data_IF_043544525733
#
_entry.id   IF_043544525733
#
_cell.length_a   1.000
_cell.length_b   1.000
_cell.length_c   1.000
_cell.angle_alpha   90.00
_cell.angle_beta   90.00
_cell.angle_gamma   90.00
#
_symmetry.space_group_name_H-M   'P 1'
#
loop_
_entity.id
_entity.type
_entity.pdbx_description
1 polymer ?
#
# COMPACT_ATOMS: atom_id res chain seq x y z
N UNK A 1 32.34 26.59 7.41
CA UNK A 1 30.83 27.20 7.58
C UNK A 1 30.60 28.47 7.80
N UNK A 2 30.88 29.46 7.83
CA UNK A 2 30.65 30.88 7.68
C UNK A 2 30.83 31.59 6.37
N UNK A 3 31.27 30.67 5.24
CA UNK A 3 31.16 31.12 4.07
C UNK A 3 29.69 30.58 3.11
N UNK A 4 29.26 29.45 3.85
CA UNK A 4 27.96 28.84 2.98
C UNK A 4 26.83 30.37 3.03
N UNK A 5 26.51 30.76 4.44
CA UNK A 5 25.74 31.94 4.18
C UNK A 5 25.87 33.07 3.65
N UNK A 6 27.35 33.20 3.02
CA UNK A 6 27.68 34.62 2.39
C UNK A 6 27.03 34.69 0.95
N UNK A 7 26.36 33.42 0.61
CA UNK A 7 25.75 33.81 -1.07
C UNK A 7 24.58 32.55 -0.74
N UNK A 8 23.84 33.33 -0.38
CA UNK A 8 22.42 33.02 0.04
C UNK A 8 21.23 32.31 -1.02
N UNK A 9 21.65 33.10 -2.10
CA UNK A 9 20.47 32.82 -3.38
C UNK A 9 21.48 30.98 -4.09
N UNK A 10 22.70 30.80 -4.18
CA UNK A 10 23.00 29.69 -4.14
C UNK A 10 22.99 28.81 -3.34
N UNK A 11 22.91 28.65 -2.45
CA UNK A 11 22.97 28.02 -1.10
C UNK A 11 21.39 27.23 -1.63
N UNK A 12 20.11 28.39 -1.26
CA UNK A 12 19.11 27.99 -1.33
C UNK A 12 18.44 27.18 -2.88
N UNK A 13 19.56 27.35 -3.63
CA UNK A 13 18.78 26.83 -5.41
C UNK A 13 19.65 25.82 -5.29
N UNK A 14 20.83 25.45 -4.61
CA UNK A 14 21.86 24.30 -4.82
C UNK A 14 20.97 22.97 -3.58
N UNK A 15 20.40 23.52 -2.48
CA UNK A 15 19.16 22.87 -1.62
C UNK A 15 18.41 22.36 -2.27
N UNK A 16 17.36 23.66 -2.57
CA UNK A 16 16.48 23.28 -3.55
C UNK A 16 16.38 22.62 -5.04
N UNK A 17 17.44 22.31 -5.96
CA UNK A 17 17.51 21.60 -6.47
C UNK A 17 17.90 19.99 -5.94
N UNK A 18 19.01 19.75 -5.12
CA UNK A 18 19.19 18.53 -4.69
C UNK A 18 17.73 18.08 -3.71
N UNK A 19 17.20 19.37 -3.29
CA UNK A 19 15.97 18.57 -2.49
C UNK A 19 15.14 17.85 -3.27
N UNK A 20 14.21 18.47 -4.54
CA UNK A 20 13.94 18.37 -5.20
C UNK A 20 14.30 16.11 -5.64
N UNK A 21 15.47 16.67 -6.48
CA UNK A 21 15.94 15.14 -6.61
C UNK A 21 15.37 14.18 -5.77
N UNK A 22 15.74 14.19 -4.32
CA UNK A 22 15.95 13.48 -3.53
C UNK A 22 14.11 13.02 -2.97
N UNK A 23 13.36 14.14 -3.33
CA UNK A 23 12.03 14.15 -3.30
C UNK A 23 11.31 13.27 -4.22
N UNK A 24 11.82 13.02 -5.53
CA UNK A 24 11.28 12.37 -6.96
C UNK A 24 12.07 10.94 -6.86
N UNK A 25 12.75 10.45 -6.00
CA UNK A 25 13.45 9.66 -5.79
C UNK A 25 12.66 8.83 -4.13
N UNK A 26 12.36 9.31 -3.20
CA UNK A 26 11.35 8.85 -2.04
C UNK A 26 10.18 8.91 -2.80
N UNK A 27 9.71 9.48 -3.58
CA UNK A 27 8.24 9.74 -4.13
C UNK A 27 8.23 7.78 -4.72
N UNK A 28 9.45 8.12 -5.80
CA UNK A 28 9.48 6.39 -7.01
C UNK A 28 9.42 5.47 -5.74
N UNK A 29 10.25 5.61 -5.00
CA UNK A 29 10.64 4.40 -3.84
C UNK A 29 9.02 3.98 -3.02
N UNK A 30 8.70 5.29 -2.64
CA UNK A 30 7.42 5.37 -1.82
C UNK A 30 6.42 4.32 -2.72
N UNK A 31 6.04 4.92 -3.81
CA UNK A 31 4.74 4.44 -5.01
C UNK A 31 4.90 2.90 -4.77
N UNK A 32 6.13 2.48 -4.92
CA UNK A 32 6.65 1.09 -5.02
C UNK A 32 6.14 0.19 -3.44
N UNK A 33 6.55 0.78 -2.84
CA UNK A 33 5.99 0.26 -1.50
C UNK A 33 4.69 0.39 -1.21
N UNK A 34 4.19 1.62 -1.95
CA UNK A 34 2.50 1.13 -1.39
C UNK A 34 1.64 0.23 -2.49
N UNK A 35 2.60 0.00 -3.29
CA UNK A 35 1.40 -1.30 -4.44
C UNK A 35 1.96 -2.28 -4.20
N UNK A 36 3.11 -2.93 -3.77
CA UNK A 36 3.75 -3.94 -3.39
C UNK A 36 3.39 -4.40 -2.01
N UNK A 37 3.09 -3.94 -1.01
CA UNK A 37 2.80 -4.27 0.06
C UNK A 37 1.30 -4.64 0.39
N UNK A 38 0.38 -4.34 -0.53
CA UNK A 38 -1.33 -4.65 -0.49
C UNK A 38 -1.86 -5.90 -0.41
N UNK A 39 -1.43 -6.89 -1.24
CA UNK A 39 -1.66 -8.57 -1.73
C UNK A 39 -1.23 -9.02 -0.02
N UNK A 40 -0.13 -8.79 -0.05
CA UNK A 40 0.70 -9.28 1.58
C UNK A 40 -0.28 -9.34 2.56
N UNK A 41 -1.04 -7.64 3.18
CA UNK A 41 -1.29 -7.47 3.72
C UNK A 41 -2.69 -8.15 3.64
N UNK A 42 -3.63 -7.88 2.95
CA UNK A 42 -4.71 -8.40 2.81
C UNK A 42 -4.91 -9.67 2.68
N UNK A 43 -3.86 -11.19 2.41
CA UNK A 43 -4.33 -12.18 2.35
C UNK A 43 -3.70 -12.85 3.41
N UNK A 44 -2.67 -12.32 4.35
CA UNK A 44 -1.83 -12.63 5.45
C UNK A 44 -2.42 -11.82 6.73
N UNK A 45 -3.08 -10.99 6.54
CA UNK A 45 -3.08 -10.09 8.15
C UNK A 45 -4.84 -9.91 8.18
N UNK A 46 -5.49 -9.73 7.06
CA UNK A 46 -6.83 -9.26 7.24
C UNK A 46 -7.55 -10.51 6.66
N UNK A 47 -7.39 -11.50 5.42
CA UNK A 47 -8.42 -12.28 5.47
C UNK A 47 -7.41 -13.78 5.90
N UNK A 48 -7.27 -14.31 7.27
CA UNK A 48 -7.05 -15.22 7.74
C UNK A 48 -6.97 -16.40 7.40
N UNK A 49 -8.40 -16.81 6.54
CA UNK A 49 -8.63 -18.26 6.02
C UNK A 49 -7.96 -18.80 4.94
N UNK A 50 -7.50 -19.68 4.37
CA UNK A 50 -6.54 -20.76 3.79
C UNK A 50 -7.50 -21.28 2.29
N UNK A 51 -9.19 -21.89 2.44
CA UNK A 51 -9.84 -21.64 1.07
C UNK A 51 -11.26 -21.29 1.47
N UNK A 52 -11.37 -20.42 0.31
CA UNK A 52 -13.15 -20.49 0.19
C UNK A 52 -13.32 -21.21 -1.06
N UNK A 53 -15.16 -22.01 0.13
CA UNK A 53 -15.81 -22.84 -0.73
C UNK A 53 -17.21 -22.09 -0.82
N UNK A 54 -17.72 -22.43 -2.07
CA UNK A 54 -18.23 -21.65 -3.30
C UNK A 54 -19.52 -22.86 -3.41
N UNK A 55 -20.54 -22.88 -2.88
CA UNK A 55 -21.75 -23.69 -3.01
C UNK A 55 -22.82 -23.68 -4.34
N UNK A 56 -23.06 -24.52 -4.88
CA UNK A 56 -24.06 -24.11 -6.18
C UNK A 56 -25.76 -23.71 -5.39
N UNK A 57 -25.73 -23.87 -4.26
CA UNK A 57 -26.96 -23.50 -4.08
C UNK A 57 -26.87 -23.10 -2.37
N UNK A 58 -27.81 -22.85 -1.36
CA UNK A 58 -27.51 -22.55 -0.13
C UNK A 58 -27.19 -23.85 0.74
N UNK A 59 -26.15 -23.99 1.72
CA UNK A 59 -25.74 -25.54 2.54
C UNK A 59 -27.02 -26.14 3.11
N UNK A 60 -26.88 -27.07 2.73
CA UNK A 60 -28.06 -27.98 3.54
C UNK A 60 -27.09 -28.63 5.30
N UNK A 61 -27.79 -28.39 6.51
CA UNK A 61 -27.26 -29.42 7.49
C UNK A 61 -26.46 -30.62 6.98
N UNK A 62 -26.63 -31.78 5.94
CA UNK A 62 -26.20 -32.71 5.77
C UNK A 62 -24.65 -31.95 5.49
N UNK A 63 -24.75 -30.91 4.21
CA UNK A 63 -22.98 -30.45 3.64
C UNK A 63 -22.63 -29.71 4.75
N UNK A 64 -23.07 -29.44 6.03
CA UNK A 64 -22.05 -28.55 6.86
C UNK A 64 -21.68 -29.37 7.72
N UNK A 65 -22.26 -30.82 7.79
CA UNK A 65 -21.67 -31.72 8.86
C UNK A 65 -20.84 -32.84 7.86
N UNK A 66 -20.84 -32.63 6.13
CA UNK A 66 -19.91 -33.51 5.53
C UNK A 66 -18.68 -32.09 5.73
N UNK A 67 -18.76 -31.46 5.96
CA UNK A 67 -17.33 -30.32 5.96
C UNK A 67 -16.63 -30.71 6.93
N UNK A 68 -17.92 -29.98 8.00
CA UNK A 68 -16.94 -30.52 9.61
C UNK A 68 -16.53 -32.16 9.91
N UNK A 69 -17.10 -33.21 8.86
CA UNK A 69 -16.60 -34.27 9.13
C UNK A 69 -14.99 -34.63 8.02
N UNK A 70 -14.60 -33.34 7.76
CA UNK A 70 -13.14 -33.29 6.73
C UNK A 70 -12.15 -32.78 8.00
N UNK A 71 -12.23 -32.43 9.07
CA UNK A 71 -11.29 -31.90 10.62
C UNK A 71 -10.06 -33.52 10.19
N UNK A 72 -10.10 -34.56 10.21
CA UNK A 72 -9.20 -35.57 10.03
C UNK A 72 -8.78 -35.34 8.84
N UNK A 73 -8.83 -34.80 7.62
CA UNK A 73 -8.40 -34.90 6.33
C UNK A 73 -7.52 -32.76 6.21
N UNK A 74 -7.70 -32.30 7.45
CA UNK A 74 -7.15 -31.50 7.66
C UNK A 74 -7.71 -30.06 7.80
N UNK A 75 -8.60 -29.85 8.05
CA UNK A 75 -9.76 -28.96 8.27
C UNK A 75 -9.51 -28.36 9.62
N UNK A 76 -8.95 -27.29 9.98
CA UNK A 76 -8.95 -26.98 10.82
C UNK A 76 -9.90 -26.27 11.89
N UNK A 77 -10.50 -25.26 11.28
CA UNK A 77 -11.47 -24.32 11.65
C UNK A 77 -12.43 -24.50 9.98
N UNK A 78 -13.82 -24.41 10.09
CA UNK A 78 -15.05 -23.70 9.42
C UNK A 78 -16.09 -22.72 9.37
N UNK A 79 -15.97 -21.65 8.77
CA UNK A 79 -17.52 -20.91 9.49
C UNK A 79 -18.60 -20.95 7.50
N UNK A 80 -19.44 -20.75 7.65
CA UNK A 80 -20.53 -20.62 6.64
C UNK A 80 -20.92 -19.28 6.69
N UNK A 81 -20.87 -18.40 5.70
CA UNK A 81 -21.35 -17.26 5.10
C UNK A 81 -22.34 -16.73 3.98
N UNK A 82 -22.85 -16.00 4.36
CA UNK A 82 -23.32 -15.45 2.38
C UNK A 82 -23.06 -13.98 2.65
N UNK A 83 -22.73 -14.39 1.12
CA UNK A 83 -22.00 -13.27 0.27
C UNK A 83 -22.54 -12.50 -0.75
N UNK A 84 -23.27 -11.33 -0.64
CA UNK A 84 -24.56 -10.63 -1.34
C UNK A 84 -23.84 -9.46 -1.96
N UNK A 85 -23.47 -9.01 -3.27
CA UNK A 85 -23.48 -8.00 -4.11
C UNK A 85 -24.37 -6.84 -3.21
N UNK A 86 -23.98 -5.72 -2.64
CA UNK A 86 -24.88 -4.72 -2.36
C UNK A 86 -24.45 -3.05 -2.99
N UNK A 87 -25.03 -2.45 -3.00
CA UNK A 87 -25.04 -0.48 -3.27
C UNK A 87 -25.08 -0.07 -2.21
N UNK A 88 -23.64 0.74 -1.46
CA UNK A 88 -23.81 1.00 -0.28
C UNK A 88 -24.15 2.71 -1.03
N UNK A 89 -25.44 3.40 -0.54
CA UNK A 89 -25.63 4.90 -0.49
C UNK A 89 -24.91 5.60 -0.06
N UNK A 90 -24.38 6.22 -0.38
CA UNK A 90 -23.49 7.82 0.28
C UNK A 90 -24.77 8.90 -0.05
N UNK A 91 -24.84 10.15 0.57
CA UNK A 91 -24.82 11.73 -0.54
C UNK A 91 -24.87 11.83 -1.66
N UNK A 92 -24.03 11.50 -1.72
CA UNK A 92 -23.31 12.11 -3.67
C UNK A 92 -23.35 10.91 -4.27
N UNK A 93 -22.52 9.83 -4.18
CA UNK A 93 -22.48 9.10 -4.85
C UNK A 93 -22.99 7.27 -3.82
N UNK A 94 -22.63 6.88 -4.58
CA UNK A 94 -23.12 5.04 -4.51
C UNK A 94 -22.41 4.53 -5.15
N UNK A 95 -21.54 3.10 -4.03
CA UNK A 95 -20.42 2.16 -4.60
C UNK A 95 -20.80 0.98 -3.78
N UNK A 96 -20.50 -0.47 -5.05
CA UNK A 96 -20.35 -1.31 -4.87
C UNK A 96 -20.09 -1.94 -4.14
N UNK A 97 -20.31 -2.49 -2.56
CA UNK A 97 -19.88 -3.50 -1.62
C UNK A 97 -19.93 -4.93 -1.78
N UNK A 98 -19.36 -5.68 -1.19
CA UNK A 98 -19.69 -7.29 -0.81
C UNK A 98 -20.07 -7.28 0.55
N UNK A 99 -21.73 -7.76 0.93
CA UNK A 99 -21.98 -8.02 2.27
C UNK A 99 -21.95 -9.16 2.29
N UNK A 100 -21.17 -9.20 3.65
CA UNK A 100 -20.61 -10.77 4.44
C UNK A 100 -21.64 -10.58 5.57
N UNK A 101 -22.28 -11.75 5.40
CA UNK A 101 -23.18 -12.11 6.64
C UNK A 101 -22.65 -13.16 7.28
N UNK A 102 -22.53 -13.87 8.31
CA UNK A 102 -21.73 -14.93 9.32
C UNK A 102 -23.46 -15.86 9.67
N UNK A 103 -22.70 -17.03 9.87
CA UNK A 103 -23.93 -18.04 10.71
C UNK A 103 -24.27 -17.48 11.91
N UNK A 104 -24.99 -17.36 12.61
CA UNK A 104 -25.34 -16.63 13.98
C UNK A 104 -24.33 -17.33 14.61
N UNK A 105 -24.09 -18.40 15.03
CA UNK A 105 -23.36 -19.02 16.30
C UNK A 105 -21.72 -18.85 15.94
N UNK A 106 -21.29 -18.38 15.11
CA UNK A 106 -19.83 -18.39 14.58
C UNK A 106 -18.97 -17.41 14.89
N UNK A 107 -17.71 -17.61 15.67
CA UNK A 107 -16.55 -17.04 15.46
C UNK A 107 -15.87 -16.55 14.39
N UNK A 108 -16.16 -15.42 13.85
CA UNK A 108 -15.16 -15.02 12.15
C UNK A 108 -13.78 -14.55 12.83
N UNK A 109 -13.74 -14.60 14.05
CA UNK A 109 -12.18 -13.78 14.47
C UNK A 109 -11.14 -14.65 13.62
N UNK A 110 -11.04 -16.17 13.59
CA UNK A 110 -9.94 -16.95 12.96
C UNK A 110 -10.03 -16.98 11.27
N UNK A 111 -10.65 -16.45 10.70
CA UNK A 111 -11.42 -15.66 9.15
C UNK A 111 -10.64 -14.68 8.78
N UNK A 112 -11.26 -13.86 9.59
CA UNK A 112 -11.14 -12.35 8.92
C UNK A 112 -10.52 -11.50 10.20
N UNK A 113 -9.06 -11.10 10.02
CA UNK A 113 -9.10 -9.79 10.81
C UNK A 113 -9.33 -8.94 11.07
N UNK A 114 -10.78 -8.50 11.91
CA UNK A 114 -11.12 -6.97 11.57
C UNK A 114 -10.42 -5.77 12.47
N UNK A 115 -9.75 -4.54 11.95
CA UNK A 115 -8.54 -3.96 12.75
C UNK A 115 -8.92 -2.71 11.77
N UNK A 116 -8.32 -1.68 12.80
CA UNK A 116 -8.26 -0.15 12.16
C UNK A 116 -7.38 -0.04 11.27
N UNK A 117 -7.20 0.91 10.47
CA UNK A 117 -5.64 1.29 9.92
C UNK A 117 -4.36 1.37 10.89
N UNK A 118 -4.98 1.53 12.18
CA UNK A 118 -4.07 1.77 13.44
C UNK A 118 -3.60 0.60 14.09
N UNK A 119 -4.56 -0.87 13.56
CA UNK A 119 -4.11 -1.68 14.39
C UNK A 119 -4.91 -2.05 15.64
N UNK A 120 -5.79 -1.16 15.71
CA UNK A 120 -6.85 -1.52 16.72
C UNK A 120 -7.76 -2.61 16.80
N UNK A 121 -7.90 -3.99 17.21
CA UNK A 121 -9.18 -4.79 16.42
C UNK A 121 -10.38 -4.18 17.13
N UNK A 122 -11.50 -4.84 15.86
CA UNK A 122 -12.89 -4.41 15.82
C UNK A 122 -13.65 -5.41 16.15
N UNK A 123 -14.50 -5.61 16.67
CA UNK A 123 -15.06 -6.76 17.07
C UNK A 123 -16.32 -6.74 16.15
N UNK A 124 -17.04 -8.00 15.62
CA UNK A 124 -17.90 -8.15 14.54
C UNK A 124 -19.62 -7.54 14.94
N UNK A 125 -20.08 -7.09 14.19
CA UNK A 125 -20.96 -6.07 14.18
C UNK A 125 -21.99 -6.80 15.14
N UNK A 126 -23.25 -6.28 16.09
CA UNK A 126 -23.66 -6.80 16.94
C UNK A 126 -24.92 -5.94 16.12
N UNK A 127 -26.12 -6.53 16.19
CA UNK A 127 -27.24 -6.61 16.00
C UNK A 127 -28.20 -5.25 16.12
N UNK A 128 -28.16 -4.42 14.41
CA UNK A 128 -28.56 -3.35 14.41
C UNK A 128 -27.06 -2.10 13.78
N UNK A 129 -25.94 -3.26 13.65
CA UNK A 129 -24.44 -2.81 13.47
C UNK A 129 -24.27 -2.97 12.43
N UNK A 130 -23.06 -2.29 11.40
CA UNK A 130 -22.26 -3.01 10.85
C UNK A 130 -20.54 -2.31 10.35
N UNK A 131 -20.16 -3.81 10.34
CA UNK A 131 -18.77 -2.78 9.59
C UNK A 131 -18.44 -2.41 8.79
N UNK A 132 -17.60 -1.51 7.87
CA UNK A 132 -17.53 -0.86 6.61
C UNK A 132 -15.40 -0.86 6.40
N UNK A 133 -15.44 -1.23 5.19
CA UNK A 133 -14.13 -0.86 4.90
C UNK A 133 -13.95 0.50 4.88
N UNK A 134 -12.86 1.10 5.45
CA UNK A 134 -12.55 2.43 5.72
C UNK A 134 -11.99 3.11 4.25
N UNK A 135 -11.87 2.48 3.59
CA UNK A 135 -11.86 3.13 1.83
C UNK A 135 -13.09 3.81 1.51
N UNK A 136 -13.90 2.68 1.33
CA UNK A 136 -15.79 2.96 0.76
C UNK A 136 -16.28 4.10 1.66
N UNK A 137 -15.95 4.24 3.15
CA UNK A 137 -16.26 5.30 4.11
C UNK A 137 -15.91 6.50 3.71
N UNK A 138 -14.55 6.57 3.56
CA UNK A 138 -14.12 7.58 2.92
C UNK A 138 -14.02 8.31 2.05
N UNK A 139 -14.95 7.13 0.68
CA UNK A 139 -14.94 7.89 -0.92
C UNK A 139 -16.45 8.11 -0.34
N UNK A 140 -17.84 7.79 0.04
CA UNK A 140 -18.49 8.34 0.52
C UNK A 140 -19.06 9.29 1.83
N UNK A 141 -17.79 9.81 2.39
CA UNK A 141 -17.43 10.75 3.84
C UNK A 141 -18.62 10.27 4.83
N UNK A 142 -18.24 8.56 4.83
CA UNK A 142 -19.05 8.27 5.97
C UNK A 142 -18.40 7.61 7.14
N UNK A 143 -19.17 8.11 8.97
CA UNK A 143 -18.24 7.71 9.76
C UNK A 143 -18.71 6.97 10.90
N UNK A 144 -17.76 6.69 11.62
CA UNK A 144 -18.36 5.54 12.62
C UNK A 144 -19.60 6.61 13.20
N UNK A 145 -20.95 5.23 13.69
CA UNK A 145 -21.84 6.46 14.15
C UNK A 145 -22.72 6.86 13.64
N UNK A 146 -22.24 7.16 12.42
CA UNK A 146 -23.46 7.24 11.26
C UNK A 146 -24.09 6.29 10.93
N UNK A 147 -25.38 6.41 10.12
CA UNK A 147 -26.73 5.53 9.70
C UNK A 147 -26.58 5.31 8.13
N UNK A 148 -25.76 4.33 7.84
CA UNK A 148 -26.25 3.84 6.33
C UNK A 148 -26.47 2.96 5.94
N UNK A 149 -27.48 2.91 4.24
CA UNK A 149 -27.91 2.30 3.37
C UNK A 149 -27.50 1.46 2.41
N UNK A 150 -27.95 -0.08 2.63
CA UNK A 150 -27.32 -0.50 1.68
C UNK A 150 -28.79 -0.97 0.87
N UNK A 151 -28.04 -0.92 -0.54
CA UNK A 151 -29.53 -1.37 -1.34
C UNK A 151 -29.30 -2.55 -2.21
N UNK A 152 -29.90 -3.60 -2.30
CA UNK A 152 -30.05 -4.65 -3.22
C UNK A 152 -30.53 -4.59 -4.67
N UNK A 153 -30.30 -5.42 -6.02
CA UNK A 153 -31.07 -4.96 -7.17
C UNK A 153 -32.25 -5.00 -7.09
N UNK A 154 -32.49 -5.46 -6.29
CA UNK A 154 -34.27 -5.46 -6.24
C UNK A 154 -34.80 -4.43 -5.46
N UNK A 155 -34.17 -3.28 -4.82
CA UNK A 155 -34.46 -2.17 -4.63
C UNK A 155 -34.90 -2.38 -2.97
N UNK A 156 -34.57 -3.23 -2.40
CA UNK A 156 -34.75 -3.73 -1.33
C UNK A 156 -33.17 -3.20 -0.64
N UNK A 157 -33.80 -2.34 1.09
CA UNK A 157 -32.91 -1.51 1.46
C UNK A 157 -32.41 -2.10 3.02
N UNK A 158 -31.07 -1.89 3.55
CA UNK A 158 -30.92 -2.22 4.92
C UNK A 158 -30.71 -0.88 5.17
N UNK A 159 -30.27 -0.67 6.64
CA UNK A 159 -30.11 0.48 7.60
C UNK A 159 -29.67 0.09 8.86
N UNK A 160 -28.24 0.30 8.47
CA UNK A 160 -27.38 0.03 9.95
C UNK A 160 -26.66 1.28 10.30
N UNK A 161 -26.48 1.36 11.78
CA UNK A 161 -25.08 2.18 12.18
C UNK A 161 -24.00 1.67 11.63
N UNK A 162 -23.32 2.37 11.34
CA UNK A 162 -21.64 2.00 11.36
C UNK A 162 -20.65 1.67 12.89
N UNK A 163 -20.72 0.95 13.19
CA UNK A 163 -19.98 0.46 14.51
C UNK A 163 -18.46 0.63 14.48
N UNK A 164 -17.87 0.37 12.98
CA UNK A 164 -16.27 0.28 12.70
C UNK A 164 -16.10 0.37 11.53
N UNK A 165 -14.84 0.89 11.31
CA UNK A 165 -14.38 1.49 10.33
C UNK A 165 -12.88 0.32 9.90
N UNK A 166 -12.96 -0.72 8.86
CA UNK A 166 -12.08 -1.71 9.15
C UNK A 166 -11.08 -1.15 8.09
N UNK A 167 -9.80 -1.70 8.31
CA UNK A 167 -8.79 -1.39 7.30
C UNK A 167 -8.91 -2.87 6.23
N UNK A 168 -9.15 -2.49 5.16
CA UNK A 168 -9.04 -3.51 3.96
C UNK A 168 -8.30 -2.83 2.55
N UNK A 169 -7.89 -3.89 1.97
CA UNK A 169 -7.14 -3.28 0.36
C UNK A 169 -7.80 -3.67 -0.54
N UNK A 170 -8.09 -5.05 -0.49
CA UNK A 170 -9.03 -5.17 -1.92
C UNK A 170 -9.84 -5.38 -1.58
N UNK A 171 -11.31 -5.08 -2.54
CA UNK A 171 -12.53 -5.16 -2.73
C UNK A 171 -13.53 -4.18 -1.30
N UNK A 172 -14.52 -4.21 -1.44
CA UNK A 172 -14.93 -3.11 -0.18
C UNK A 172 -16.43 -3.72 0.62
N UNK A 173 -15.73 -4.47 1.77
CA UNK A 173 -16.55 -5.06 2.51
C UNK A 173 -17.41 -4.39 3.31
N UNK A 174 -18.32 -4.80 3.42
CA UNK A 174 -19.30 -4.56 4.93
C UNK A 174 -19.78 -5.72 5.48
N UNK A 175 -19.51 -5.75 7.01
CA UNK A 175 -19.81 -7.14 7.51
C UNK A 175 -21.24 -7.08 8.16
N UNK A 176 -22.01 -7.62 8.27
CA UNK A 176 -23.33 -7.45 9.32
C UNK A 176 -23.66 -8.63 10.13
N UNK A 177 -24.28 -8.61 11.28
CA UNK A 177 -25.05 -10.15 11.57
C UNK A 177 -25.96 -10.45 11.27
N UNK A 178 -26.30 -11.85 10.92
CA UNK A 178 -27.46 -12.81 10.74
C UNK A 178 -29.03 -11.94 11.05
N UNK A 179 -29.06 -11.61 12.32
CA UNK A 179 -30.29 -10.77 12.84
C UNK A 179 -30.56 -9.33 12.38
N UNK A 180 -29.84 -8.83 12.21
CA UNK A 180 -29.75 -7.88 11.40
C UNK A 180 -30.15 -7.84 10.05
N UNK A 181 -29.69 -8.83 9.24
CA UNK A 181 -30.10 -8.97 7.67
C UNK A 181 -31.36 -9.78 7.66
N UNK A 182 -32.02 -10.94 8.66
CA UNK A 182 -33.13 -11.36 8.91
C UNK A 182 -34.20 -10.81 9.31
N UNK A 183 -34.10 -9.37 10.12
CA UNK A 183 -35.08 -8.35 10.18
C UNK A 183 -35.13 -7.32 8.99
N UNK A 184 -34.40 -6.93 8.49
CA UNK A 184 -34.77 -6.26 7.65
C UNK A 184 -35.18 -6.66 6.47
N UNK A 185 -34.69 -7.84 5.70
CA UNK A 185 -34.61 -8.35 4.44
C UNK A 185 -35.84 -8.87 4.48
N UNK A 186 -36.19 -9.42 6.03
CA UNK A 186 -37.50 -10.59 5.79
C UNK A 186 -37.16 -11.84 5.49
N UNK A 187 -36.07 -12.13 4.91
CA UNK A 187 -35.53 -13.40 4.59
C UNK A 187 -34.19 -13.64 5.28
N UNK A 188 -34.03 -15.13 5.34
CA UNK A 188 -33.00 -15.75 5.49
C UNK A 188 -31.58 -15.49 4.78
N UNK A 189 -30.45 -15.35 5.17
CA UNK A 189 -29.42 -14.94 4.48
C UNK A 189 -29.17 -16.20 3.58
N UNK A 190 -28.60 -16.43 2.64
CA UNK A 190 -28.25 -17.80 1.72
C UNK A 190 -27.04 -17.61 2.17
N UNK A 191 -26.37 -18.68 2.96
CA UNK A 191 -25.58 -19.50 3.15
C UNK A 191 -24.75 -20.42 2.11
N UNK A 192 -23.93 -19.75 0.78
CA UNK A 192 -23.04 -20.11 -0.35
C UNK A 192 -22.18 -20.34 0.21
N UNK A 193 -21.37 -19.80 1.00
CA UNK A 193 -19.73 -20.09 1.41
C UNK A 193 -19.51 -19.91 2.08
N UNK A 194 -18.21 -20.98 2.31
CA UNK A 194 -17.44 -21.44 3.26
C UNK A 194 -16.40 -21.16 3.56
N UNK A 195 -15.68 -20.51 4.90
CA UNK A 195 -14.24 -19.94 4.71
C UNK A 195 -13.71 -20.97 5.37
N UNK A 196 -12.57 -21.51 5.05
CA UNK A 196 -11.91 -22.68 6.14
C UNK A 196 -10.28 -22.46 6.31
N UNK A 197 -10.48 -23.06 7.47
CA UNK A 197 -8.40 -22.69 7.79
C UNK A 197 -8.06 -23.94 7.64
N UNK A 198 -6.87 -23.96 7.45
CA UNK A 198 -6.03 -25.43 7.38
C UNK A 198 -5.10 -25.46 8.51
N UNK A 199 -5.25 -27.23 8.78
CA UNK A 199 -4.08 -27.62 10.00
C UNK A 199 -2.97 -27.52 9.16
N UNK A 200 -2.13 -27.04 10.72
CA UNK A 200 -0.40 -27.06 10.44
C UNK A 200 0.41 -28.62 9.30
N UNK A 201 1.04 -28.10 8.69
CA UNK A 201 1.17 -29.50 7.79
C UNK A 201 0.23 -30.12 6.77
N UNK A 202 -0.76 -29.53 6.50
CA UNK A 202 -1.82 -29.81 5.35
C UNK A 202 -1.11 -29.15 4.17
N UNK A 203 -1.26 -29.83 2.82
CA UNK A 203 -1.36 -29.26 2.05
C UNK A 203 -2.85 -28.56 1.27
N UNK A 204 -2.69 -27.13 1.11
CA UNK A 204 -4.38 -26.56 0.20
C UNK A 204 -4.61 -27.40 -0.71
N UNK A 205 -3.82 -27.35 -1.59
CA UNK A 205 -4.55 -27.70 -2.96
C UNK A 205 -4.79 -29.49 -2.99
N UNK A 206 -4.20 -30.16 -2.29
CA UNK A 206 -4.56 -31.32 -2.05
C UNK A 206 -6.06 -31.25 -1.17
N UNK A 207 -6.45 -30.82 0.03
CA UNK A 207 -7.43 -30.28 0.73
C UNK A 207 -8.48 -29.55 -0.40
N UNK A 208 -7.90 -28.75 -0.56
CA UNK A 208 -8.73 -28.17 -2.23
C UNK A 208 -9.42 -28.76 -2.87
N UNK A 209 -8.82 -29.85 -3.08
CA UNK A 209 -9.20 -30.57 -4.30
C UNK A 209 -10.15 -32.19 -3.84
N UNK A 210 -9.90 -32.56 -2.35
CA UNK A 210 -10.81 -33.12 -1.95
C UNK A 210 -12.54 -32.54 -1.75
N UNK A 211 -12.42 -31.09 -1.61
CA UNK A 211 -13.43 -30.13 -1.35
C UNK A 211 -13.82 -30.13 -2.42
N UNK A 212 -13.74 -30.00 -3.36
CA UNK A 212 -14.33 -29.92 -4.77
C UNK A 212 -14.89 -30.95 -5.08
N UNK A 213 -14.40 -32.30 -4.30
CA UNK A 213 -15.31 -33.55 -4.73
C UNK A 213 -16.43 -33.88 -4.27
N UNK A 214 -16.81 -32.58 -2.88
CA UNK A 214 -17.98 -33.00 -2.19
C UNK A 214 -19.56 -32.36 -2.86
N UNK A 215 -20.31 -32.41 -2.52
CA UNK A 215 -21.55 -32.97 -2.87
C UNK A 215 -21.86 -31.28 -3.36
N UNK A 216 -22.40 -30.56 -4.14
CA UNK A 216 -22.89 -29.23 -4.48
C UNK A 216 -21.79 -28.35 -4.80
N UNK A 217 -20.77 -28.57 -4.16
CA UNK A 217 -19.69 -27.27 -4.61
C UNK A 217 -19.30 -27.08 -5.32
N UNK A 218 -19.39 -25.54 -6.33
CA UNK A 218 -19.42 -25.53 -7.17
C UNK A 218 -17.74 -24.25 -7.71
N UNK A 219 -17.08 -24.20 -6.42
CA UNK A 219 -15.69 -24.01 -6.64
C UNK A 219 -15.40 -23.50 -5.39
N UNK A 220 -13.86 -24.32 -6.06
CA UNK A 220 -13.07 -23.82 -4.04
C UNK A 220 -11.74 -22.81 -4.65
N UNK A 221 -11.44 -21.89 -4.13
CA UNK A 221 -10.43 -21.20 -4.22
C UNK A 221 -9.52 -21.17 -2.80
N UNK A 222 -8.18 -20.77 -2.81
CA UNK A 222 -7.05 -21.15 -2.55
C UNK A 222 -6.55 -19.59 -1.83
N UNK A 223 -6.38 -19.19 -0.83
CA UNK A 223 -6.09 -17.70 -1.03
C UNK A 223 -4.98 -17.44 -1.29
N UNK A 224 -4.03 -18.86 -1.33
CA UNK A 224 -2.73 -18.16 -1.59
C UNK A 224 -2.33 -17.90 -3.07
N UNK A 225 -3.50 -19.06 -3.70
CA UNK A 225 -3.25 -19.01 -5.12
C UNK A 225 -3.92 -17.20 -5.79
N UNK A 226 -4.93 -17.10 -5.28
CA UNK A 226 -5.30 -15.52 -5.86
C UNK A 226 -3.99 -14.81 -4.92
N UNK A 227 -3.69 -14.67 -3.82
CA UNK A 227 -2.10 -13.78 -3.49
C UNK A 227 -1.71 -13.25 -4.75
N UNK A 228 -1.40 -14.78 -5.33
CA UNK A 228 -0.05 -15.26 -6.02
C UNK A 228 -0.47 -14.79 -7.57
N UNK A 229 -1.77 -14.56 -7.78
CA UNK A 229 -2.62 -13.92 -9.00
C UNK A 229 -2.61 -12.65 -8.86
N UNK A 230 -2.83 -11.93 -7.54
CA UNK A 230 -3.12 -10.38 -7.43
C UNK A 230 -1.77 -9.82 -7.76
N UNK A 231 -0.51 -10.65 -6.79
CA UNK A 231 0.90 -10.12 -6.85
C UNK A 231 1.38 -10.27 -8.22
N UNK A 232 1.07 -11.41 -9.27
CA UNK A 232 1.07 -11.34 -10.44
C UNK A 232 1.25 -10.01 -11.43
N UNK A 233 -0.26 -9.73 -10.98
CA UNK A 233 -0.88 -8.89 -11.89
C UNK A 233 -0.47 -7.32 -11.10
N UNK A 234 0.17 -7.09 -9.87
CA UNK A 234 0.61 -5.68 -9.47
C UNK A 234 2.14 -5.68 -9.81
N UNK A 235 2.73 -7.18 -10.41
CA UNK A 235 4.10 -6.92 -10.69
C UNK A 235 4.30 -6.16 -11.97
N UNK A 236 2.99 -6.36 -12.91
CA UNK A 236 3.05 -5.22 -14.09
C UNK A 236 3.71 -4.24 -13.60
N UNK A 237 2.73 -3.51 -13.15
CA UNK A 237 2.91 -2.16 -12.12
C UNK A 237 4.15 -1.88 -11.33
N UNK A 238 4.69 -3.40 -11.25
CA UNK A 238 6.79 -2.81 -10.25
C UNK A 238 7.18 -2.53 -11.58
N UNK A 239 7.51 -2.88 -12.84
CA UNK A 239 7.95 -2.20 -14.01
C UNK A 239 7.75 -1.05 -14.72
N UNK A 240 6.41 0.00 -14.43
CA UNK A 240 6.03 1.02 -14.63
C UNK A 240 6.82 1.63 -13.45
N UNK A 241 6.59 1.50 -12.28
CA UNK A 241 7.38 1.87 -10.95
C UNK A 241 9.20 2.11 -11.17
N UNK A 242 9.55 1.13 -12.00
CA UNK A 242 11.25 0.68 -12.11
C UNK A 242 11.45 1.85 -12.78
N UNK A 243 10.68 1.92 -14.15
CA UNK A 243 11.09 2.93 -15.51
C UNK A 243 10.56 4.70 -14.64
N UNK A 244 9.95 4.76 -13.53
CA UNK A 244 9.56 5.86 -13.15
C UNK A 244 10.61 6.50 -11.75
N UNK A 245 11.07 5.66 -11.63
CA UNK A 245 12.46 5.61 -10.34
C UNK A 245 14.00 5.91 -11.35
N UNK A 246 13.72 4.83 -12.77
CA UNK A 246 15.03 5.37 -13.36
C UNK A 246 15.09 6.63 -13.72
N UNK A 247 13.77 6.98 -14.33
CA UNK A 247 13.69 8.93 -15.03
C UNK A 247 14.18 9.73 -13.80
N UNK A 248 13.32 9.26 -12.35
CA UNK A 248 13.96 10.05 -11.55
C UNK A 248 15.50 10.45 -11.16
N UNK A 249 16.09 9.12 -10.96
CA UNK A 249 17.39 8.49 -11.08
C UNK A 249 18.19 9.65 -12.29
N UNK A 250 18.16 9.74 -13.23
CA UNK A 250 18.27 10.44 -14.44
C UNK A 250 18.85 11.89 -14.65
N UNK A 251 17.31 12.09 -14.37
CA UNK A 251 16.73 13.40 -14.00
C UNK A 251 17.37 14.16 -12.50
N UNK A 252 17.74 13.33 -11.65
CA UNK A 252 18.68 13.70 -10.62
C UNK A 252 20.21 14.15 -10.63
N UNK A 253 20.59 13.09 -11.49
CA UNK A 253 21.98 13.50 -12.06
C UNK A 253 22.39 13.85 -12.93
N UNK A 254 21.38 14.53 -13.73
CA UNK A 254 21.95 15.48 -14.90
C UNK A 254 21.77 17.12 -13.93
N UNK A 255 20.52 17.48 -12.98
CA UNK A 255 20.50 18.36 -11.92
C UNK A 255 21.82 18.61 -11.52
N UNK A 256 22.20 17.36 -10.91
CA UNK A 256 23.16 17.36 -9.86
C UNK A 256 24.40 18.14 -10.76
N UNK A 257 24.92 17.47 -11.68
CA UNK A 257 25.87 17.73 -12.95
C UNK A 257 25.73 19.17 -13.17
N UNK A 258 24.43 19.76 -13.17
CA UNK A 258 24.52 20.97 -13.95
C UNK A 258 24.64 21.92 -12.43
N UNK A 259 24.31 21.58 -11.19
CA UNK A 259 24.61 22.60 -10.17
C UNK A 259 26.13 22.07 -9.52
N UNK A 260 26.37 21.22 -10.08
CA UNK A 260 28.32 21.17 -9.53
C UNK A 260 28.92 21.89 -10.36
N UNK A 261 28.46 21.60 -11.77
CA UNK A 261 28.93 23.03 -12.62
C UNK A 261 29.10 24.23 -12.56
N UNK A 262 27.77 24.52 -12.13
CA UNK A 262 27.02 25.95 -12.15
C UNK A 262 28.14 26.53 -11.21
N UNK A 263 28.48 26.01 -9.66
CA UNK A 263 28.76 25.81 -8.50
C UNK A 263 30.51 26.03 -8.44
N UNK A 264 31.16 25.61 -9.82
CA UNK A 264 32.73 25.51 -9.84
C UNK A 264 32.98 26.57 -10.85
N UNK A 265 31.89 27.20 -11.94
CA UNK A 265 32.29 27.61 -12.38
C UNK A 265 32.23 29.62 -12.03
N UNK A 266 31.43 29.59 -10.85
CA UNK A 266 31.14 30.61 -10.36
C UNK A 266 32.55 31.07 -9.33
N UNK A 267 33.38 29.75 -9.01
CA UNK A 267 34.11 29.87 -8.35
C UNK A 267 35.83 29.97 -8.73
N UNK A 268 35.74 29.99 -9.92
CA UNK A 268 36.83 29.73 -10.60
C UNK A 268 37.90 30.92 -10.06
N UNK A 269 37.34 31.96 -9.65
CA UNK A 269 38.32 33.14 -9.43
C UNK A 269 38.34 32.95 -7.83
N UNK A 270 38.07 32.00 -7.02
CA UNK A 270 38.12 31.72 -5.22
C UNK A 270 39.03 30.67 -5.99
N UNK A 271 39.15 30.09 -7.01
CA UNK A 271 39.59 28.73 -7.25
C UNK A 271 41.57 29.61 -7.19
N UNK A 272 41.23 30.15 -8.79
CA UNK A 272 42.62 30.43 -8.89
C UNK A 272 43.19 31.19 -7.83
N UNK A 273 42.72 32.34 -7.18
CA UNK A 273 43.63 33.12 -5.62
C UNK A 273 43.91 31.97 -4.74
N UNK A 274 43.72 31.14 -4.50
CA UNK A 274 43.78 30.00 -3.47
C UNK A 274 45.25 29.16 -4.65
N UNK A 275 44.95 28.84 -5.60
CA UNK A 275 46.15 28.33 -6.40
C UNK A 275 47.46 29.13 -6.59
N UNK A 276 47.08 30.54 -6.67
CA UNK A 276 48.17 31.47 -6.41
C UNK A 276 48.92 31.31 -4.96
N UNK A 277 48.18 31.14 -4.30
CA UNK A 277 48.35 31.35 -2.22
C UNK A 277 49.30 29.61 -2.24
N UNK A 278 49.62 28.77 -3.10
CA UNK A 278 50.46 28.23 -3.15
C UNK A 278 50.02 26.76 -2.80
N UNK A 279 48.77 26.43 -2.86
CA UNK A 279 48.20 25.30 -2.73
C UNK A 279 47.68 24.38 -3.48
N UNK A 280 48.18 23.21 -3.66
CA UNK A 280 47.93 22.02 -4.69
C UNK A 280 46.37 22.00 -5.71
N UNK A 281 46.41 22.06 -6.28
CA UNK A 281 44.90 21.67 -7.37
C UNK A 281 44.43 20.27 -6.36
N UNK A 282 45.36 19.47 -5.73
CA UNK A 282 44.05 18.42 -5.37
C UNK A 282 43.69 19.07 -3.87
N UNK A 283 44.19 20.05 -3.69
CA UNK A 283 43.91 20.54 -1.89
C UNK A 283 42.57 21.59 -2.60
N UNK A 284 42.78 22.20 -3.23
CA UNK A 284 41.48 23.07 -3.64
C UNK A 284 40.65 22.45 -4.13
N UNK A 285 40.92 21.52 -4.71
CA UNK A 285 39.38 20.70 -5.06
C UNK A 285 38.68 20.35 -4.25
N UNK A 286 39.37 19.64 -2.90
CA UNK A 286 38.69 18.46 -1.86
C UNK A 286 38.18 19.82 -0.94
N UNK A 287 38.78 20.76 -1.20
CA UNK A 287 37.66 22.11 -0.34
C UNK A 287 36.27 22.21 -0.91
N UNK A 288 36.48 22.38 -2.38
CA UNK A 288 34.82 22.45 -3.22
C UNK A 288 34.05 21.18 -3.02
N UNK A 289 34.84 20.20 -3.00
CA UNK A 289 34.40 18.90 -3.23
C UNK A 289 33.31 18.71 -2.16
N UNK A 290 34.02 19.38 -0.93
CA UNK A 290 33.64 18.79 0.71
C UNK A 290 32.22 19.93 0.90
N UNK A 291 32.60 21.16 0.51
CA UNK A 291 31.10 21.98 0.70
C UNK A 291 29.79 21.12 0.17
N UNK A 292 30.50 21.29 -1.44
CA UNK A 292 29.03 20.18 -2.00
C UNK A 292 28.81 18.73 -1.47
N UNK A 293 29.37 18.24 -1.15
CA UNK A 293 28.75 16.93 -0.21
C UNK A 293 27.95 17.17 1.09
N UNK A 294 28.17 18.23 1.96
CA UNK A 294 27.72 19.21 2.70
C UNK A 294 26.25 19.58 2.46
N UNK A 295 26.33 20.23 1.23
CA UNK A 295 25.26 21.04 0.33
C UNK A 295 23.69 19.78 -0.04
N UNK A 296 24.93 18.44 -0.13
CA UNK A 296 23.81 17.47 -0.98
C UNK A 296 23.20 16.85 0.86
N UNK A 297 24.22 16.34 1.31
CA UNK A 297 23.80 16.21 2.43
C UNK A 297 22.17 16.62 3.57
N UNK A 298 22.69 17.92 3.52
CA UNK A 298 21.49 18.76 4.01
C UNK A 298 20.15 19.25 2.85
N UNK A 299 20.59 18.82 1.40
CA UNK A 299 19.46 18.94 0.56
C UNK A 299 18.71 17.40 0.51
N UNK A 300 19.03 16.83 0.73
CA UNK A 300 18.85 15.00 0.72
C UNK A 300 17.78 15.24 2.14
N UNK A 301 17.96 15.59 3.39
CA UNK A 301 17.40 15.68 4.45
C UNK A 301 16.00 16.43 3.95
N UNK A 302 15.91 17.71 3.21
CA UNK A 302 14.63 18.33 3.15
C UNK A 302 14.50 17.70 2.14
N UNK A 303 14.72 17.34 1.21
CA UNK A 303 14.43 16.21 -0.07
C UNK A 303 13.40 14.96 0.32
N UNK A 304 13.76 14.48 2.08
CA UNK A 304 13.06 13.31 2.42
C UNK A 304 11.98 13.87 3.03
N UNK A 305 11.64 14.85 3.72
CA UNK A 305 10.41 15.68 4.04
C UNK A 305 9.29 15.75 2.93
N UNK A 306 10.16 16.49 1.77
CA UNK A 306 9.37 16.99 1.07
C UNK A 306 8.93 15.73 -0.25
N UNK A 307 9.31 14.90 -0.43
CA UNK A 307 9.07 13.46 -0.91
C UNK A 307 8.24 12.91 -0.41
N UNK A 308 7.88 12.82 1.20
CA UNK A 308 6.60 12.18 1.95
C UNK A 308 5.62 12.87 1.41
N UNK A 309 5.60 14.60 1.46
CA UNK A 309 4.78 15.23 0.73
C UNK A 309 3.85 14.59 -0.66
N UNK A 310 5.17 14.87 -1.43
CA UNK A 310 4.74 14.42 -2.90
C UNK A 310 4.59 13.21 -3.24
N UNK A 311 5.07 12.18 -2.56
CA UNK A 311 4.30 11.05 -2.10
C UNK A 311 2.24 10.73 -2.24
N UNK A 312 2.66 11.25 -0.76
CA UNK A 312 1.09 11.27 -0.56
C UNK A 312 0.22 11.77 -1.43
N UNK A 313 0.50 13.45 -2.42
CA UNK A 313 -0.11 13.99 -3.12
C UNK A 313 -0.21 12.70 -4.29
N UNK A 314 0.70 12.04 -5.04
CA UNK A 314 0.74 11.34 -5.80
C UNK A 314 -0.15 10.62 -5.89
N UNK A 315 -0.47 9.57 -4.27
CA UNK A 315 -0.97 8.60 -3.71
C UNK A 315 -2.57 9.20 -4.05
N UNK A 316 -2.79 10.34 -3.40
CA UNK A 316 -4.12 10.37 -3.89
C UNK A 316 -4.71 10.77 -5.26
N UNK A 317 -4.23 11.12 -6.18
CA UNK A 317 -4.32 10.92 -7.52
C UNK A 317 -4.85 9.94 -8.10
N UNK A 318 -4.21 8.75 -7.24
CA UNK A 318 -4.06 7.22 -8.21
C UNK A 318 -5.28 6.34 -7.07
N UNK A 319 -6.55 6.76 -8.10
CA UNK A 319 -7.91 5.93 -7.63
C UNK A 319 -8.05 5.15 -8.26
N UNK A 320 -7.76 3.87 -7.99
CA UNK A 320 -8.28 2.54 -8.40
C UNK A 320 -9.54 1.67 -7.92
N UNK A 321 -10.67 1.55 -8.68
CA UNK A 321 -12.06 0.86 -8.36
C UNK A 321 -11.30 -0.05 -7.26
N UNK A 322 -11.87 -0.54 -6.15
CA UNK A 322 -12.22 -1.70 -5.40
C UNK A 322 -10.60 -1.98 -4.63
N UNK A 323 -9.66 -1.61 -5.21
CA UNK A 323 -8.07 -1.18 -4.43
C UNK A 323 -7.76 -0.24 -3.22
N UNK A 324 -7.71 -0.19 -1.78
CA UNK A 324 -6.94 0.36 -1.28
C UNK A 324 -5.52 0.83 -1.48
N UNK A 325 -4.65 1.79 -1.43
CA UNK A 325 -3.35 1.73 -1.17
C UNK A 325 -2.92 2.08 -0.20
N UNK A 326 -2.35 1.29 0.55
CA UNK A 326 -1.37 1.80 2.06
C UNK A 326 -0.61 2.66 1.91
N UNK A 327 -0.72 3.97 2.53
CA UNK A 327 0.03 5.33 1.80
C UNK A 327 1.47 5.23 2.74
N UNK A 328 2.03 4.31 2.48
CA UNK A 328 3.51 4.09 3.38
C UNK A 328 4.39 4.10 2.56
N UNK A 329 5.77 4.79 3.43
CA UNK A 329 7.17 4.58 2.98
C UNK A 329 7.98 3.90 3.85
N UNK A 330 8.38 2.82 3.51
CA UNK A 330 9.13 2.09 4.21
C UNK A 330 10.47 2.72 4.62
N UNK A 331 10.74 2.75 5.77
CA UNK A 331 12.18 3.14 6.38
C UNK A 331 13.34 2.99 5.89
N UNK A 332 13.33 1.74 4.74
CA UNK A 332 14.64 1.38 3.89
C UNK A 332 14.17 2.08 2.79
N UNK A 333 13.11 2.63 2.07
CA UNK A 333 13.20 3.34 1.33
C UNK A 333 13.80 4.99 1.13
N UNK A 334 13.78 5.05 2.28
CA UNK A 334 14.17 6.76 2.93
C UNK A 334 15.64 6.39 2.55
N UNK A 335 16.60 5.23 2.84
CA UNK A 335 18.00 4.68 3.21
C UNK A 335 18.00 4.68 1.68
N UNK A 336 17.72 3.82 0.91
CA UNK A 336 17.90 3.67 -0.63
C UNK A 336 17.82 5.29 -0.90
N UNK A 337 17.27 5.58 -0.99
CA UNK A 337 16.95 7.54 -1.07
C UNK A 337 18.31 8.18 -1.36
N UNK A 338 18.20 8.42 -0.32
CA UNK A 338 19.68 9.24 0.65
C UNK A 338 20.81 8.53 -0.38
N UNK A 339 21.23 7.52 -0.24
CA UNK A 339 22.38 6.87 -0.56
C UNK A 339 22.25 6.94 -1.72
N UNK A 340 21.25 6.43 -2.65
CA UNK A 340 21.13 6.80 -4.38
C UNK A 340 21.71 8.80 -4.30
N UNK A 341 21.25 9.46 -3.63
CA UNK A 341 21.66 10.91 -3.90
C UNK A 341 23.14 10.98 -3.63
N UNK A 342 23.70 10.39 -2.87
CA UNK A 342 25.24 10.41 -2.54
C UNK A 342 25.79 9.70 -3.67
N UNK A 343 25.38 8.95 -4.26
CA UNK A 343 26.56 8.64 -4.83
C UNK A 343 25.96 8.66 -6.13
N UNK A 344 25.26 9.80 -6.75
CA UNK A 344 25.15 10.53 -7.60
C UNK A 344 25.85 11.62 -7.55
N UNK A 345 25.67 12.05 -6.60
CA UNK A 345 26.67 13.30 -6.02
C UNK A 345 28.21 13.52 -5.88
N UNK A 346 28.88 11.96 -5.50
CA UNK A 346 29.99 11.25 -5.62
C UNK A 346 30.63 11.04 -7.05
N UNK A 347 29.54 10.29 -8.11
CA UNK A 347 29.74 10.26 -9.53
C UNK A 347 30.46 11.29 -10.16
N UNK A 348 29.17 12.20 -9.60
CA UNK A 348 28.93 13.55 -10.53
C UNK A 348 30.44 14.24 -10.46
N UNK A 349 30.77 14.64 -9.15
CA UNK A 349 31.85 15.20 -8.32
C UNK A 349 33.57 14.59 -8.67
N UNK A 350 33.23 13.32 -8.57
CA UNK A 350 34.33 12.31 -9.54
C UNK A 350 34.64 12.43 -11.11
N UNK A 351 33.11 12.93 -11.85
CA UNK A 351 33.49 13.07 -13.85
C UNK A 351 34.27 14.66 -13.54
N UNK A 352 33.51 15.64 -12.71
CA UNK A 352 33.75 16.94 -12.94
C UNK A 352 35.38 17.02 -12.71
N UNK A 353 35.83 16.85 -11.76
CA UNK A 353 37.23 15.98 -11.35
C UNK A 353 38.20 16.40 -12.32
N UNK A 354 38.14 15.27 -13.12
CA UNK A 354 38.43 14.72 -13.96
C UNK A 354 38.11 15.79 -15.23
N UNK A 355 37.70 16.36 -15.33
CA UNK A 355 37.20 17.63 -16.58
C UNK A 355 38.30 19.01 -16.20
N UNK A 356 38.23 19.24 -15.01
CA UNK A 356 39.21 20.21 -14.35
C UNK A 356 40.26 20.25 -14.77
N UNK A 357 41.23 18.96 -14.56
CA UNK A 357 42.57 18.59 -14.41
C UNK A 357 42.95 18.32 -15.72
N UNK A 358 41.66 18.54 -17.13
CA UNK A 358 41.78 18.72 -18.78
C UNK A 358 41.87 19.82 -19.01
N UNK A 359 41.48 20.87 -18.44
CA UNK A 359 41.17 22.02 -18.97
C UNK A 359 42.37 22.90 -18.62
N UNK A 360 43.00 22.55 -17.40
CA UNK A 360 44.11 23.49 -16.62
C UNK A 360 45.65 22.45 -17.59
#
# INVERSE_FOLDING_TARGET
>A
MRNIFRYKKRFFMMVAGISGCSALLVTGFGVRDSVTGIVTQQYTQIQTYDIGVTYSSSVTPEQKSELESKEQDGVEKSVFVAEKSMDLVGSEKTKSVSLIVADPDSDMTPFVNLHTEKGVPITFPKKGEAVISAKVADELGIKTGDTVTLQDSDMKTISVAVSGLCENFVYNYVYLSADTYEEQMKTEPEYKNAFVCVSEGTDAHLLGTSLMAMSDVAAVNISQDDMERFSSMMGSMDLIVVVIILCAAGLAFIVLYNLTNINITERVCEIATIEVLGFYENETAAYVFRENTILTFLGALAGLVLGVFLHRFVMSQIVVDMVAFDVHVKPVSFVYSVVLTLVFTWFVDRLMRKRSMRSA
#
